data_IF_933257651055
#
_entry.id   IF_933257651055
#
_cell.length_a   1.000
_cell.length_b   1.000
_cell.length_c   1.000
_cell.angle_alpha   90.00
_cell.angle_beta   90.00
_cell.angle_gamma   90.00
#
_symmetry.space_group_name_H-M   'P 1'
#
loop_
_entity.id
_entity.type
_entity.pdbx_description
1 polymer ?
#
# COMPACT_ATOMS: atom_id res chain seq x y z
N UNK A 1 -3.35 3.69 7.00
CA UNK A 1 -2.40 3.88 8.34
C UNK A 1 -1.08 4.32 7.71
N UNK A 2 -0.21 5.10 8.52
CA UNK A 2 1.56 5.48 8.03
C UNK A 2 2.11 5.33 9.03
N UNK A 3 3.09 4.32 9.40
CA UNK A 3 4.20 3.93 10.66
C UNK A 3 5.61 4.17 9.92
N UNK A 4 6.59 5.17 10.96
CA UNK A 4 7.53 5.73 10.71
C UNK A 4 8.54 5.47 12.34
N UNK A 5 10.07 5.19 12.76
CA UNK A 5 10.35 5.63 13.74
C UNK A 5 10.61 6.77 14.34
N UNK A 6 10.46 6.36 15.57
CA UNK A 6 10.45 7.60 16.44
C UNK A 6 11.30 8.62 16.20
N UNK A 7 12.73 7.58 16.21
CA UNK A 7 13.78 8.71 15.87
C UNK A 7 13.59 9.48 14.91
N UNK A 8 12.95 9.14 13.68
CA UNK A 8 12.59 9.63 12.12
C UNK A 8 11.43 10.59 12.59
N UNK A 9 11.09 10.76 13.57
CA UNK A 9 9.70 12.15 13.48
C UNK A 9 9.67 13.09 12.86
N UNK A 10 10.59 13.90 13.39
CA UNK A 10 11.17 15.39 12.30
C UNK A 10 11.60 15.28 11.27
N UNK A 11 12.15 13.48 10.16
CA UNK A 11 12.46 13.66 9.33
C UNK A 11 11.31 14.29 8.35
N UNK A 12 11.64 14.82 7.03
CA UNK A 12 10.46 14.60 5.72
C UNK A 12 10.87 13.05 5.39
N UNK A 13 11.63 12.46 5.28
CA UNK A 13 11.84 11.10 4.69
C UNK A 13 11.28 10.41 5.79
N UNK A 14 10.51 10.38 6.95
CA UNK A 14 10.29 9.51 7.95
C UNK A 14 10.03 7.97 7.51
N UNK A 15 8.94 8.29 6.52
CA UNK A 15 8.44 7.01 5.73
C UNK A 15 9.56 6.18 4.53
N UNK A 16 10.60 6.52 4.20
CA UNK A 16 11.07 6.42 3.59
C UNK A 16 12.41 6.24 3.82
N UNK A 17 12.80 5.82 5.20
CA UNK A 17 13.70 5.33 5.51
C UNK A 17 13.59 3.61 5.86
N UNK A 18 14.59 2.93 5.47
CA UNK A 18 14.64 1.71 6.04
C UNK A 18 15.46 1.71 7.55
N UNK A 19 14.73 0.50 8.38
CA UNK A 19 15.38 0.35 9.88
C UNK A 19 15.85 -0.87 9.80
N UNK A 20 16.11 -1.40 8.91
CA UNK A 20 16.69 -3.18 8.69
C UNK A 20 16.57 -3.64 10.06
N UNK A 21 15.66 -3.49 10.77
CA UNK A 21 15.00 -4.04 12.15
C UNK A 21 14.27 -5.97 11.55
N UNK A 22 14.45 -6.13 9.85
CA UNK A 22 13.63 -7.39 9.62
C UNK A 22 12.04 -7.79 9.70
N UNK A 23 11.40 -6.64 10.55
CA UNK A 23 10.34 -7.47 11.09
C UNK A 23 9.13 -7.03 10.17
N UNK A 24 9.65 -6.47 8.75
CA UNK A 24 8.55 -6.38 8.10
C UNK A 24 7.14 -7.32 7.72
N UNK A 25 7.64 -8.31 7.67
CA UNK A 25 6.10 -9.35 7.61
C UNK A 25 5.46 -9.77 8.87
N UNK A 26 5.47 -9.36 9.84
CA UNK A 26 4.76 -9.35 11.55
C UNK A 26 3.69 -8.43 10.80
N UNK A 27 4.52 -6.98 10.45
CA UNK A 27 3.62 -5.71 10.22
C UNK A 27 3.21 -5.81 9.35
N UNK A 28 3.04 -6.55 8.17
CA UNK A 28 1.80 -6.44 7.28
C UNK A 28 1.01 -7.66 7.54
N UNK A 29 1.43 -8.50 8.22
CA UNK A 29 0.43 -9.88 8.76
C UNK A 29 -0.59 -8.89 9.64
N UNK A 30 0.00 -8.36 10.48
CA UNK A 30 -0.93 -7.01 11.42
C UNK A 30 -1.63 -6.69 10.39
N UNK A 31 -1.22 -5.51 9.38
CA UNK A 31 -2.02 -4.64 8.73
C UNK A 31 -3.48 -5.69 7.56
N UNK A 32 -3.10 -6.96 7.35
CA UNK A 32 -3.89 -8.32 6.89
C UNK A 32 -5.19 -8.60 7.74
N UNK A 33 -4.21 -8.92 9.38
CA UNK A 33 -4.94 -9.45 10.63
C UNK A 33 -6.68 -7.52 10.81
N UNK A 34 -6.00 -6.31 10.38
CA UNK A 34 -6.90 -5.69 10.61
C UNK A 34 -7.97 -5.73 9.26
N UNK A 35 -7.97 -5.90 8.08
CA UNK A 35 -8.41 -6.11 7.00
C UNK A 35 -9.96 -6.64 7.40
N UNK A 36 -9.51 -8.10 8.21
CA UNK A 36 -10.45 -9.10 8.51
C UNK A 36 -11.24 -8.81 9.00
N UNK A 37 -10.77 -7.29 10.44
CA UNK A 37 -11.98 -7.09 11.49
C UNK A 37 -12.24 -6.06 10.65
N UNK A 38 -12.02 -5.57 9.55
CA UNK A 38 -13.14 -4.34 8.78
C UNK A 38 -13.75 -5.06 8.37
N UNK A 39 -13.56 -6.08 7.55
CA UNK A 39 -14.95 -7.06 6.84
C UNK A 39 -16.01 -7.65 7.74
N UNK A 40 -15.76 -7.41 9.01
CA UNK A 40 -16.84 -7.67 9.72
C UNK A 40 -17.82 -6.83 10.05
N UNK A 41 -17.79 -5.35 9.81
CA UNK A 41 -18.11 -4.05 10.36
C UNK A 41 -18.66 -4.03 8.79
N UNK A 42 -17.78 -3.93 7.69
CA UNK A 42 -18.13 -3.16 6.26
C UNK A 42 -17.54 -4.28 5.43
N UNK A 43 -18.47 -5.31 5.28
CA UNK A 43 -18.33 -6.56 4.31
C UNK A 43 -18.13 -6.45 2.53
N UNK A 44 -18.59 -4.99 2.65
CA UNK A 44 -18.19 -4.30 0.62
C UNK A 44 -17.21 -3.41 1.17
N UNK A 45 -16.45 -3.25 1.90
CA UNK A 45 -15.11 -2.62 2.28
C UNK A 45 -14.07 -2.91 1.24
N UNK A 46 -13.40 -2.13 0.67
CA UNK A 46 -12.33 -2.24 -0.07
C UNK A 46 -10.83 -1.91 0.22
N UNK A 47 -10.22 -2.24 -0.57
CA UNK A 47 -8.50 -1.77 0.42
C UNK A 47 -7.48 -1.31 -0.61
N UNK A 48 -6.31 -0.98 -0.49
CA UNK A 48 -5.41 -0.23 -0.69
C UNK A 48 -4.11 0.53 -0.05
N UNK A 49 -2.83 0.05 -1.10
CA UNK A 49 -1.69 0.64 -0.36
C UNK A 49 -0.88 0.99 -1.67
N UNK A 50 0.26 2.20 -1.24
CA UNK A 50 1.17 2.59 -1.95
C UNK A 50 2.37 1.91 -1.44
N UNK A 51 3.54 1.50 -1.97
CA UNK A 51 5.10 1.55 -1.85
C UNK A 51 5.56 2.39 -1.67
N UNK A 52 5.67 3.34 -0.72
CA UNK A 52 6.83 4.91 -0.92
C UNK A 52 8.06 4.05 -0.91
N UNK A 53 8.71 4.95 -1.45
CA UNK A 53 9.78 5.05 -2.19
C UNK A 53 10.79 4.98 -0.75
N UNK A 54 11.92 3.95 -1.11
CA UNK A 54 13.04 4.46 -0.09
C UNK A 54 14.22 5.29 -0.73
N UNK A 55 14.57 6.06 0.64
CA UNK A 55 15.63 6.83 0.38
C UNK A 55 16.80 6.66 1.37
N UNK A 56 18.00 6.32 0.44
CA UNK A 56 19.00 5.63 1.30
C UNK A 56 19.95 6.84 1.51
N UNK A 57 19.90 7.46 3.13
CA UNK A 57 20.72 8.81 3.29
C UNK A 57 22.05 8.24 3.15
N UNK A 58 22.86 7.66 2.97
CA UNK A 58 24.05 7.03 3.35
C UNK A 58 24.91 7.07 2.03
N UNK A 59 23.70 6.86 0.81
CA UNK A 59 24.59 7.05 -0.78
C UNK A 59 23.90 8.10 -1.55
N UNK A 60 22.68 8.91 -0.70
CA UNK A 60 22.17 9.93 -0.84
C UNK A 60 21.57 9.76 -2.36
N UNK A 61 20.98 8.36 -2.55
CA UNK A 61 20.31 8.02 -3.81
C UNK A 61 18.82 8.03 -3.38
N UNK A 62 17.41 8.06 -4.08
CA UNK A 62 16.23 7.75 -3.79
C UNK A 62 15.86 6.63 -4.97
N UNK A 63 15.41 5.72 -3.83
CA UNK A 63 14.23 4.99 -5.49
C UNK A 63 13.46 5.79 -5.94
N UNK A 64 13.00 5.43 -6.98
CA UNK A 64 11.90 5.61 -8.13
C UNK A 64 10.93 5.46 -7.46
N UNK A 65 9.44 6.51 -7.27
CA UNK A 65 8.39 6.07 -7.56
C UNK A 65 7.55 4.82 -8.39
N UNK A 66 8.27 4.51 -9.29
CA UNK A 66 7.68 3.32 -10.04
C UNK A 66 8.12 2.30 -9.71
N UNK A 67 7.39 1.21 -9.52
CA UNK A 67 7.79 -0.03 -9.12
C UNK A 67 9.12 -0.20 -7.76
N UNK A 68 8.99 0.63 -6.67
CA UNK A 68 9.30 0.49 -5.75
C UNK A 68 9.39 -0.94 -5.23
N UNK A 69 10.99 -1.00 -3.88
CA UNK A 69 11.04 -2.58 -3.48
C UNK A 69 9.74 -2.33 -2.40
N UNK A 70 9.39 -1.88 -1.49
CA UNK A 70 7.55 -1.73 -0.46
C UNK A 70 6.31 -2.37 -1.36
N UNK A 71 6.66 -1.62 -2.60
CA UNK A 71 5.78 -1.89 -3.49
C UNK A 71 5.49 -3.86 -4.15
N UNK A 72 6.90 -3.91 -4.58
CA UNK A 72 6.87 -5.35 -4.80
C UNK A 72 7.21 -6.54 -4.02
N UNK A 73 7.61 -6.24 -2.51
CA UNK A 73 6.98 -7.22 -1.26
C UNK A 73 5.92 -7.00 -0.61
N UNK A 74 5.35 -6.18 -0.66
CA UNK A 74 4.17 -5.62 -0.36
C UNK A 74 3.19 -6.50 -1.01
N UNK A 75 2.95 -6.36 -2.36
CA UNK A 75 2.21 -6.86 -3.50
C UNK A 75 1.92 -8.67 -3.31
N UNK A 76 3.32 -8.97 -3.51
CA UNK A 76 3.53 -10.89 -3.05
C UNK A 76 2.91 -11.13 -1.88
N UNK A 77 3.18 -10.51 -0.69
CA UNK A 77 2.21 -10.89 0.83
C UNK A 77 0.94 -10.75 0.62
N UNK A 78 0.67 -9.16 -0.29
CA UNK A 78 -0.98 -9.75 0.14
C UNK A 78 -1.58 -10.75 -0.87
N UNK A 79 -1.18 -11.04 -1.96
CA UNK A 79 -1.82 -12.04 -3.16
C UNK A 79 -1.45 -13.41 -2.42
N UNK A 80 -0.29 -13.52 -1.57
CA UNK A 80 -0.36 -14.75 -0.96
C UNK A 80 -1.20 -15.06 0.38
N UNK A 81 -1.44 -14.20 0.80
CA UNK A 81 -2.53 -14.03 1.95
C UNK A 81 -3.83 -14.18 1.77
N UNK A 82 -4.49 -13.06 0.62
CA UNK A 82 -5.56 -12.95 0.74
C UNK A 82 -6.10 -13.73 -0.58
N UNK A 83 -5.49 -14.04 -1.68
CA UNK A 83 -5.54 -14.57 -2.58
C UNK A 83 -7.13 -13.99 -3.52
N UNK A 84 -7.39 -14.82 -4.33
CA UNK A 84 -8.28 -13.84 -5.62
C UNK A 84 -9.74 -14.21 -5.08
N UNK A 85 -10.46 -14.96 -3.98
CA UNK A 85 -11.59 -15.06 -3.93
C UNK A 85 -12.50 -14.02 -3.57
N UNK A 86 -12.17 -13.40 -2.62
CA UNK A 86 -13.16 -11.80 -2.11
C UNK A 86 -12.38 -10.50 -3.19
N UNK A 87 -11.95 -10.75 -3.41
CA UNK A 87 -11.08 -9.63 -3.81
C UNK A 87 -10.79 -9.65 -5.51
N UNK A 88 -10.82 -8.97 -6.59
CA UNK A 88 -10.26 -8.23 -7.47
C UNK A 88 -8.81 -7.01 -6.95
N UNK A 89 -7.70 -8.07 -7.85
CA UNK A 89 -5.98 -6.76 -7.22
C UNK A 89 -6.11 -6.19 -8.84
N UNK A 90 -5.57 -5.29 -8.65
CA UNK A 90 -5.23 -4.18 -9.53
C UNK A 90 -3.78 -3.50 -9.06
N UNK A 91 -2.79 -3.52 -10.04
CA UNK A 91 -1.80 -3.27 -9.65
C UNK A 91 -1.35 -2.03 -10.26
N UNK A 92 -0.78 -0.92 -9.91
CA UNK A 92 -0.04 0.17 -10.62
C UNK A 92 0.99 0.45 -10.31
N UNK A 93 2.00 0.11 -11.82
CA UNK A 93 3.20 -0.12 -11.05
C UNK A 93 4.28 1.61 -11.28
N UNK A 94 3.19 2.27 -12.17
CA UNK A 94 3.96 3.58 -12.02
C UNK A 94 4.11 4.60 -10.89
N UNK A 95 2.99 4.35 -10.15
CA UNK A 95 2.88 4.89 -8.87
C UNK A 95 3.08 3.82 -7.78
N UNK A 96 3.50 2.94 -7.91
CA UNK A 96 3.86 1.70 -6.79
C UNK A 96 2.52 1.62 -6.13
N UNK A 97 1.36 1.27 -6.60
CA UNK A 97 -0.32 1.40 -6.18
C UNK A 97 -0.52 0.08 -6.18
N UNK A 98 -1.20 -0.61 -5.57
CA UNK A 98 -2.49 -1.63 -5.17
C UNK A 98 -3.62 -1.90 -4.16
N UNK A 99 -4.60 -2.08 -5.56
CA UNK A 99 -5.85 -2.65 -4.93
C UNK A 99 -6.12 -3.36 -4.78
N UNK A 100 -7.35 -3.96 -3.71
CA UNK A 100 -8.68 -4.72 -3.33
C UNK A 100 -9.70 -4.45 -3.49
N UNK A 101 -10.30 -4.85 -4.56
CA UNK A 101 -11.61 -4.42 -4.80
C UNK A 101 -12.69 -5.50 -4.69
N UNK A 102 -13.46 -5.32 -3.63
CA UNK A 102 -13.89 -6.34 -3.14
C UNK A 102 -15.10 -6.50 -4.18
N UNK A 103 -15.19 -8.01 -4.15
CA UNK A 103 -16.43 -8.24 -5.25
C UNK A 103 -17.95 -7.95 -5.07
N UNK A 104 -18.39 -7.97 -3.63
CA UNK A 104 -19.16 -7.52 -3.05
C UNK A 104 -19.96 -6.04 -3.64
N UNK A 105 -19.15 -5.35 -3.70
CA UNK A 105 -19.28 -3.91 -4.09
C UNK A 105 -20.16 -3.67 -4.99
N UNK A 106 -20.21 -4.61 -6.09
CA UNK A 106 -21.47 -4.55 -7.30
C UNK A 106 -20.67 -4.14 -8.47
N UNK A 107 -20.26 -3.00 -9.02
CA UNK A 107 -19.32 -1.78 -10.38
C UNK A 107 -18.34 -1.95 -9.70
N UNK A 108 -17.01 -3.32 -10.50
CA UNK A 108 -16.08 -3.17 -9.89
C UNK A 108 -14.96 -2.58 -10.47
N UNK A 109 -15.37 -1.88 -11.84
CA UNK A 109 -14.51 -1.19 -12.40
C UNK A 109 -15.00 0.05 -12.30
N UNK A 110 -16.44 0.83 -12.10
CA UNK A 110 -16.65 2.17 -11.44
C UNK A 110 -15.89 2.01 -9.37
N UNK A 111 -16.02 1.25 -9.24
CA UNK A 111 -15.25 1.05 -7.61
C UNK A 111 -13.77 0.74 -7.72
N UNK A 112 -13.25 0.71 -8.81
CA UNK A 112 -11.83 0.87 -8.73
C UNK A 112 -11.55 2.29 -9.52
N UNK A 113 -12.19 3.05 -10.10
CA UNK A 113 -11.99 4.34 -10.71
C UNK A 113 -12.17 5.43 -9.53
N UNK A 114 -12.81 4.72 -8.97
CA UNK A 114 -13.39 5.97 -7.20
C UNK A 114 -12.47 5.94 -6.52
N UNK A 115 -11.89 4.80 -6.38
CA UNK A 115 -10.57 4.95 -5.44
C UNK A 115 -9.06 5.11 -5.81
N UNK A 116 -9.34 4.57 -6.97
CA UNK A 116 -7.92 5.03 -7.57
C UNK A 116 -8.40 7.07 -7.74
N UNK A 117 -9.39 7.61 -7.99
CA UNK A 117 -9.66 9.31 -7.79
C UNK A 117 -9.26 9.62 -6.30
N UNK A 118 -9.64 8.72 -5.70
CA UNK A 118 -9.44 8.93 -4.20
C UNK A 118 -8.03 8.74 -3.74
N UNK A 119 -7.34 7.96 -4.16
CA UNK A 119 -5.77 8.14 -4.47
C UNK A 119 -5.15 9.21 -4.73
N UNK A 120 -5.50 9.43 -5.70
CA UNK A 120 -4.78 10.77 -6.43
C UNK A 120 -5.04 12.20 -5.74
N UNK A 121 -6.04 12.12 -4.67
CA UNK A 121 -6.70 13.32 -4.35
C UNK A 121 -6.08 13.29 -2.80
N UNK A 122 -5.78 12.05 -2.31
CA UNK A 122 -5.32 11.76 -0.72
C UNK A 122 -3.41 12.27 -0.90
N UNK A 123 -2.67 12.03 -2.05
CA UNK A 123 -1.60 11.41 -1.73
C UNK A 123 -1.10 12.87 -2.77
N UNK A 124 -0.62 14.00 -2.74
CA UNK A 124 -0.56 15.37 -3.75
C UNK A 124 1.14 14.59 -4.26
N UNK A 125 1.52 13.37 -4.15
CA UNK A 125 2.70 13.36 -4.56
C UNK A 125 3.01 12.51 -5.55
N UNK A 126 1.39 11.53 -6.13
CA UNK A 126 1.19 10.45 -6.86
C UNK A 126 0.94 11.24 -8.37
N UNK A 127 2.15 11.47 -8.93
CA UNK A 127 1.85 11.88 -10.84
C UNK A 127 0.80 11.07 -10.78
N UNK A 128 -0.15 12.45 -11.78
CA UNK A 128 -1.58 11.72 -12.25
C UNK A 128 -1.86 9.95 -12.50
N UNK A 129 -2.61 9.65 -11.66
CA UNK A 129 -3.03 7.81 -12.13
C UNK A 129 -4.10 7.79 -13.37
#
# INVERSE_FOLDING_TARGET
MKFYAQKDSKSDFKYSHILNKGDIFNILITCLRSVQLILQDYPDASFGFIGARTIDPISNRAEDFENTQRFRVYSQIVQATIGDQTFDHFTYESVSGYLLVNRNAGDIDNKEQLIRQMFTSTYNNLLDI
#
